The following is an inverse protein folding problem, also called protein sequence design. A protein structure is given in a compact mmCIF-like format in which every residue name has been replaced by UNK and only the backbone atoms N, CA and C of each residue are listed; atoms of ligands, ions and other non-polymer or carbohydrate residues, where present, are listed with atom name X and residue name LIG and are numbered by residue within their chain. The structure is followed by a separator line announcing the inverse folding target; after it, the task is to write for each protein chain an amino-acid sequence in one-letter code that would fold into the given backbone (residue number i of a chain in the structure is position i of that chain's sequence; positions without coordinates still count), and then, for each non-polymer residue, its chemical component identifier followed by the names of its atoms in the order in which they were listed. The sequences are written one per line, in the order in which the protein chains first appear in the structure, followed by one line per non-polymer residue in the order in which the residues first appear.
data_IF_461461009693
#
_entry.id   IF_461461009693
#
_cell.length_a   1.000
_cell.length_b   1.000
_cell.length_c   1.000
_cell.angle_alpha   90.00
_cell.angle_beta   90.00
_cell.angle_gamma   90.00
#
_symmetry.space_group_name_H-M   'P 1'
#
loop_
_entity.id
_entity.type
_entity.pdbx_description
1 polymer ?
#
# COMPACT_ATOMS: atom_id res chain seq x y z
N UNK A 1 34.21 -7.60 7.07
CA UNK A 1 34.02 -6.22 8.20
C UNK A 1 32.98 -5.54 6.91
N UNK A 2 31.86 -5.97 6.45
CA UNK A 2 30.38 -5.50 5.89
C UNK A 2 29.34 -5.14 6.30
N UNK A 3 29.04 -5.63 7.49
CA UNK A 3 27.79 -4.94 8.57
C UNK A 3 27.66 -3.65 9.18
N UNK A 4 29.18 -3.30 9.69
CA UNK A 4 28.77 -2.08 10.61
C UNK A 4 28.39 -0.92 9.60
N UNK A 5 29.34 -0.86 8.01
CA UNK A 5 28.50 -0.05 6.80
C UNK A 5 26.90 -0.12 7.10
N UNK A 6 26.26 -1.15 6.61
CA UNK A 6 25.23 -1.13 6.76
C UNK A 6 24.28 -0.79 7.87
N UNK A 7 24.21 -1.41 8.95
CA UNK A 7 24.05 -0.60 10.22
C UNK A 7 23.80 1.31 10.20
N UNK A 8 24.89 1.84 10.11
CA UNK A 8 25.01 3.27 9.85
C UNK A 8 23.97 3.88 8.63
N UNK A 9 24.17 2.87 7.30
CA UNK A 9 23.57 3.51 6.00
C UNK A 9 21.70 3.51 6.52
N UNK A 10 21.22 2.33 7.11
CA UNK A 10 19.82 1.77 7.76
C UNK A 10 19.56 2.45 9.13
N UNK A 11 20.50 3.68 9.23
CA UNK A 11 20.22 4.15 10.74
C UNK A 11 19.69 3.49 11.97
N UNK A 12 20.42 2.22 11.44
CA UNK A 12 20.23 1.20 13.65
C UNK A 12 21.03 1.57 14.55
N UNK A 13 20.77 2.19 15.72
CA UNK A 13 21.20 2.85 16.30
C UNK A 13 21.49 1.34 17.62
N UNK A 14 20.33 0.53 17.83
CA UNK A 14 20.20 -0.17 18.96
C UNK A 14 20.16 -1.83 18.49
N UNK A 15 20.33 -2.60 19.06
CA UNK A 15 19.90 -3.89 18.81
C UNK A 15 19.27 -4.79 19.68
N UNK A 16 18.25 -5.90 19.79
CA UNK A 16 17.43 -6.02 18.11
C UNK A 16 16.76 -4.86 17.91
N UNK A 17 16.70 -4.63 16.19
CA UNK A 17 15.79 -3.75 15.65
C UNK A 17 14.99 -4.41 14.69
N UNK A 18 13.67 -4.13 13.96
CA UNK A 18 13.52 -4.31 13.32
C UNK A 18 12.68 -2.99 12.50
N UNK A 19 13.02 -3.29 11.15
CA UNK A 19 13.15 -2.66 10.66
C UNK A 19 12.03 -2.89 8.91
N UNK A 20 11.47 -1.78 7.85
CA UNK A 20 10.86 -2.20 7.11
C UNK A 20 11.46 -1.34 5.70
N UNK A 21 11.57 -1.32 4.64
CA UNK A 21 12.56 -1.12 3.62
C UNK A 21 10.89 -1.29 2.27
N UNK A 22 10.46 0.27 1.94
CA UNK A 22 9.13 0.10 1.27
C UNK A 22 9.49 1.81 0.41
N UNK A 23 9.85 1.67 -1.24
CA UNK A 23 10.22 3.15 -1.98
C UNK A 23 11.24 3.30 -1.77
N UNK A 24 12.39 2.62 -1.03
CA UNK A 24 13.38 3.46 -0.14
C UNK A 24 13.57 4.14 0.96
N UNK A 25 12.37 3.95 1.60
CA UNK A 25 12.52 4.93 2.91
C UNK A 25 12.59 3.89 3.79
N UNK A 26 13.18 3.84 5.04
CA UNK A 26 13.32 3.39 5.99
C UNK A 26 12.31 3.50 6.90
N UNK A 27 11.17 2.65 7.55
CA UNK A 27 10.74 2.37 8.63
C UNK A 27 10.99 2.17 9.86
N UNK A 28 11.09 2.64 10.55
CA UNK A 28 11.62 1.51 11.90
C UNK A 28 10.04 1.25 12.84
N UNK A 29 10.35 -0.01 12.87
CA UNK A 29 9.52 -0.86 14.36
C UNK A 29 9.96 -0.05 15.71
N UNK A 30 8.67 0.48 16.23
CA UNK A 30 9.22 1.01 17.64
C UNK A 30 8.07 0.56 18.74
N UNK A 31 7.69 -0.49 18.90
CA UNK A 31 6.77 -1.26 19.75
C UNK A 31 8.01 -1.73 20.63
N UNK A 32 7.75 -2.00 21.96
CA UNK A 32 8.58 -2.57 22.87
C UNK A 32 8.76 -4.15 22.53
N UNK A 33 10.15 -4.14 22.47
CA UNK A 33 10.82 -5.44 21.77
C UNK A 33 10.58 -6.89 22.86
N UNK A 34 10.39 -6.13 24.32
CA UNK A 34 10.37 -7.28 25.38
C UNK A 34 8.77 -7.72 25.02
N UNK A 35 7.93 -6.83 24.50
CA UNK A 35 6.42 -7.61 24.20
C UNK A 35 5.84 -7.77 22.65
N UNK A 36 7.14 -8.23 21.94
CA UNK A 36 7.40 -8.63 20.88
C UNK A 36 6.26 -10.38 20.45
N UNK A 37 5.36 -9.72 19.96
CA UNK A 37 4.55 -10.97 19.64
C UNK A 37 4.95 -10.89 17.55
N UNK A 38 4.10 -12.43 16.96
CA UNK A 38 3.39 -12.01 15.64
C UNK A 38 2.14 -11.39 15.01
N UNK A 39 1.86 -10.88 16.25
CA UNK A 39 0.28 -9.96 15.58
C UNK A 39 0.74 -8.62 15.57
N UNK A 40 1.95 -8.36 16.58
CA UNK A 40 1.99 -7.01 16.07
C UNK A 40 2.96 -6.67 14.92
N UNK A 41 3.91 -7.51 14.66
CA UNK A 41 4.83 -7.45 13.54
C UNK A 41 4.16 -7.62 12.40
N UNK A 42 2.86 -8.32 12.18
CA UNK A 42 2.16 -8.50 11.32
C UNK A 42 1.26 -7.23 10.85
N UNK A 43 0.75 -6.74 11.88
CA UNK A 43 0.31 -5.46 11.86
C UNK A 43 1.23 -4.09 11.60
N UNK A 44 2.49 -4.04 11.45
CA UNK A 44 3.63 -3.75 11.62
C UNK A 44 3.58 -3.22 10.12
N UNK A 45 3.90 -4.79 9.93
CA UNK A 45 3.92 -5.07 8.17
C UNK A 45 3.10 -4.71 7.03
N UNK A 46 1.71 -4.68 7.59
CA UNK A 46 0.67 -4.22 6.92
C UNK A 46 0.69 -2.90 6.90
N UNK A 47 0.94 -2.04 7.98
CA UNK A 47 0.60 -0.79 7.89
C UNK A 47 1.53 -0.10 7.42
N UNK A 48 2.87 -0.39 7.00
CA UNK A 48 3.75 0.05 6.10
C UNK A 48 4.10 0.19 4.66
N UNK A 49 2.87 -0.94 4.00
CA UNK A 49 2.69 -0.65 2.41
C UNK A 49 1.87 0.65 2.33
N UNK A 50 2.50 1.66 1.47
CA UNK A 50 1.81 2.57 0.98
C UNK A 50 0.53 1.77 0.40
N UNK A 51 -0.75 2.62 0.92
CA UNK A 51 -1.99 2.55 0.36
C UNK A 51 -1.90 3.49 -0.89
N UNK A 52 -1.31 3.96 -1.08
CA UNK A 52 -1.48 5.37 -2.14
C UNK A 52 -1.67 4.88 -3.79
N UNK A 53 -0.83 2.87 -3.73
CA UNK A 53 -0.81 2.66 -5.01
C UNK A 53 -2.52 1.70 -5.17
N UNK A 54 -3.59 2.18 -4.29
CA UNK A 54 -4.75 1.42 -5.02
C UNK A 54 -5.90 2.80 -4.37
N UNK A 55 -6.42 3.10 -5.21
CA UNK A 55 -7.42 4.56 -4.79
C UNK A 55 -8.82 3.77 -4.75
N UNK A 56 -9.04 4.64 -3.32
CA UNK A 56 -10.50 4.13 -3.24
C UNK A 56 -11.41 4.97 -3.53
N UNK A 57 -12.25 4.49 -4.69
CA UNK A 57 -13.51 4.97 -5.37
C UNK A 57 -15.02 4.66 -4.85
N UNK A 58 -15.41 6.24 -4.42
CA UNK A 58 -16.62 6.17 -3.45
C UNK A 58 -17.91 6.66 -4.36
N UNK A 59 -17.50 7.71 -5.71
CA UNK A 59 -18.63 8.12 -5.89
C UNK A 59 -18.38 7.73 -7.35
N UNK A 60 -19.62 7.99 -8.43
CA UNK A 60 -19.62 8.18 -9.73
C UNK A 60 -18.58 8.88 -10.46
N UNK A 61 -18.69 9.87 -10.06
CA UNK A 61 -17.33 11.16 -10.51
C UNK A 61 -16.29 10.87 -10.36
N UNK A 62 -15.98 10.15 -9.48
CA UNK A 62 -14.51 9.48 -9.38
C UNK A 62 -13.67 8.14 -10.11
N UNK A 63 -15.15 7.46 -10.46
CA UNK A 63 -14.80 6.17 -11.21
C UNK A 63 -15.00 6.65 -12.83
N UNK A 64 -15.81 7.76 -12.93
CA UNK A 64 -15.39 8.27 -14.41
C UNK A 64 -14.21 9.19 -14.50
N UNK A 65 -13.67 9.67 -13.61
CA UNK A 65 -12.58 10.42 -14.00
C UNK A 65 -11.37 9.21 -13.72
N UNK A 66 -11.67 7.73 -12.87
CA UNK A 66 -10.38 7.13 -13.59
C UNK A 66 -10.13 6.76 -14.82
N UNK A 67 -11.85 6.11 -15.23
CA UNK A 67 -11.49 5.49 -16.46
C UNK A 67 -11.32 6.62 -17.11
N UNK A 68 -11.71 7.96 -17.51
CA UNK A 68 -11.45 9.10 -18.42
C UNK A 68 -9.98 9.37 -18.69
N UNK A 69 -8.93 9.06 -17.49
CA UNK A 69 -7.71 9.33 -17.34
C UNK A 69 -7.16 8.75 -18.23
N UNK A 70 -7.21 7.42 -19.34
CA UNK A 70 -6.72 6.61 -20.25
C UNK A 70 -6.63 7.68 -21.60
N UNK A 71 -7.87 8.74 -21.46
CA UNK A 71 -8.05 10.16 -22.70
C UNK A 71 -6.77 11.57 -22.21
N UNK A 72 -6.52 11.58 -21.40
CA UNK A 72 -5.56 13.12 -20.93
C UNK A 72 -4.08 12.15 -20.92
N UNK A 73 -3.81 10.91 -20.86
CA UNK A 73 -2.70 10.68 -20.76
C UNK A 73 -2.19 9.73 -22.07
N UNK A 74 -0.83 10.34 -22.72
CA UNK A 74 -0.15 9.40 -23.29
C UNK A 74 0.76 8.42 -23.24
N UNK A 75 0.88 8.20 -21.87
CA UNK A 75 1.10 6.94 -21.06
C UNK A 75 -0.47 5.36 -21.18
N UNK A 76 0.09 4.11 -22.29
CA UNK A 76 -0.92 3.62 -21.65
C UNK A 76 -0.82 2.82 -20.73
N UNK A 77 -1.73 3.22 -19.59
CA UNK A 77 -1.90 2.92 -18.41
C UNK A 77 -3.02 1.96 -18.44
N UNK A 78 -2.87 0.69 -18.09
CA UNK A 78 -4.19 0.07 -17.58
C UNK A 78 -4.37 -0.27 -16.52
N UNK A 79 -6.25 0.45 -16.51
CA UNK A 79 -7.38 0.80 -15.13
C UNK A 79 -7.80 -0.67 -14.89
N UNK A 80 -7.58 -1.03 -13.67
CA UNK A 80 -7.64 -2.03 -13.06
C UNK A 80 -8.73 -1.59 -11.96
N UNK A 81 -10.41 -2.18 -11.88
CA UNK A 81 -11.13 -1.92 -10.92
C UNK A 81 -10.93 -3.11 -10.24
N UNK A 82 -10.68 -3.00 -8.74
CA UNK A 82 -11.02 -4.20 -8.12
C UNK A 82 -12.60 -4.19 -7.20
N UNK A 83 -13.59 -4.78 -7.62
CA UNK A 83 -14.69 -4.57 -6.79
C UNK A 83 -14.44 -5.85 -5.36
N UNK A 84 -14.79 -5.32 -4.26
CA UNK A 84 -15.39 -6.25 -3.14
C UNK A 84 -16.31 -5.73 -2.10
N UNK A 85 -16.75 -6.43 -1.49
CA UNK A 85 -18.15 -5.85 0.13
C UNK A 85 -17.27 -5.81 1.25
N UNK A 86 -15.83 -5.74 1.24
CA UNK A 86 -15.48 -5.33 2.41
C UNK A 86 -14.65 -3.55 2.69
N UNK A 87 -15.08 -3.41 3.46
CA UNK A 87 -14.33 -1.92 3.28
C UNK A 87 -13.08 -1.41 3.44
N UNK A 88 -12.54 -2.43 3.88
CA UNK A 88 -10.70 -2.15 3.90
C UNK A 88 -10.36 -3.29 2.69
N UNK A 89 -9.12 -2.63 1.69
CA UNK A 89 -9.25 -3.86 0.48
C UNK A 89 -8.15 -4.82 1.06
N UNK A 90 -8.04 -6.12 0.66
CA UNK A 90 -6.88 -6.89 1.15
C UNK A 90 -5.92 -6.78 0.78
N UNK A 91 -4.99 -7.03 1.42
CA UNK A 91 -3.50 -6.75 1.34
C UNK A 91 -2.80 -7.19 0.22
N UNK A 92 -3.05 -8.72 -0.03
CA UNK A 92 -3.08 -8.68 -1.66
C UNK A 92 -2.87 -8.12 -3.07
N UNK A 93 -4.44 -6.94 -2.66
CA UNK A 93 -4.66 -6.42 -4.11
C UNK A 93 -3.67 -5.05 -4.15
N UNK A 94 -3.45 -4.80 -2.46
CA UNK A 94 -2.22 -3.33 -2.46
C UNK A 94 -0.88 -3.88 -3.04
N UNK A 95 -0.58 -5.76 -2.96
CA UNK A 95 0.66 -5.89 -3.15
C UNK A 95 0.85 -6.16 -4.46
N UNK A 96 -0.06 -6.65 -5.21
CA UNK A 96 -0.62 -6.55 -6.74
C UNK A 96 -0.59 -5.04 -7.43
N UNK A 97 -1.05 -4.06 -7.00
CA UNK A 97 -1.17 -2.81 -7.33
C UNK A 97 0.49 -2.29 -7.07
N UNK A 98 1.24 -2.58 -6.04
CA UNK A 98 2.55 -2.08 -6.12
C UNK A 98 3.73 -2.54 -7.12
N UNK A 99 3.40 -3.52 -7.43
CA UNK A 99 4.08 -4.35 -8.25
C UNK A 99 4.12 -4.20 -10.04
N UNK A 100 2.95 -3.49 -10.14
CA UNK A 100 2.44 -3.33 -11.32
C UNK A 100 2.10 -1.86 -11.67
N UNK A 101 2.13 -1.24 -10.69
CA UNK A 101 2.60 0.37 -10.52
C UNK A 101 2.73 1.35 -11.91
N UNK A 102 3.96 0.24 -12.07
CA UNK A 102 4.52 1.07 -13.30
C UNK A 102 3.56 1.16 -15.12
N UNK A 103 2.62 0.60 -14.78
CA UNK A 103 2.05 0.11 -15.84
C UNK A 103 0.38 -0.01 -15.80
N UNK A 104 0.02 -0.26 -14.82
CA UNK A 104 -1.35 -0.35 -14.44
C UNK A 104 -1.51 0.43 -12.89
N UNK A 105 -2.83 1.04 -13.03
CA UNK A 105 -3.50 1.98 -12.21
C UNK A 105 -4.71 0.86 -11.41
N UNK A 106 -4.75 0.88 -10.59
CA UNK A 106 -5.44 0.10 -9.02
C UNK A 106 -6.38 0.99 -8.99
N UNK A 107 -7.79 0.84 -8.67
CA UNK A 107 -8.75 1.30 -7.82
C UNK A 107 -9.78 0.42 -6.91
N UNK A 108 -10.41 0.65 -5.98
CA UNK A 108 -11.17 -0.29 -4.91
C UNK A 108 -12.32 0.22 -4.71
N UNK A 109 -13.40 -0.08 -5.17
CA UNK A 109 -14.58 0.24 -4.63
C UNK A 109 -15.34 -1.04 -3.78
N UNK A 110 -16.15 -0.18 -2.87
CA UNK A 110 -16.78 -0.64 -2.01
C UNK A 110 -17.92 -1.14 -2.13
N UNK A 111 -18.14 -2.39 -2.35
CA UNK A 111 -20.14 -2.61 -2.99
C UNK A 111 -21.10 -2.48 -1.82
N UNK A 112 -20.47 -2.80 -0.81
CA UNK A 112 -21.78 -2.78 0.56
C UNK A 112 -21.74 -0.94 1.20
N UNK A 113 -21.05 -0.15 0.88
CA UNK A 113 -21.88 1.16 0.81
C UNK A 113 -22.91 1.50 0.18
N UNK A 114 -23.65 1.73 1.26
CA UNK A 114 -25.08 2.12 0.42
C UNK A 114 -25.05 3.13 -0.53
N UNK A 115 -24.64 2.76 -1.53
CA UNK A 115 -24.87 3.89 -3.13
C UNK A 115 -26.31 4.49 -2.76
N UNK A 116 -27.02 5.47 -2.43
CA UNK A 116 -28.52 5.62 -2.80
C UNK A 116 -28.01 5.96 -4.14
N UNK A 117 -27.54 6.13 -4.88
CA UNK A 117 -27.56 6.37 -6.19
C UNK A 117 -26.45 5.71 -7.00
N UNK A 118 -27.36 4.88 -7.85
CA UNK A 118 -26.32 3.89 -9.17
C UNK A 118 -27.72 3.74 -9.94
#
# INVERSE_FOLDING_TARGET
MTDGNLLEKLRISRLPAIVAVVEGRIIHFRADMYTLNARTVRVFARDVIPKTFLSSINTHDQLKRFVDQWKSSNKVIVSILILGATREPRTRYLLAAMKYSHFARFAYVHLSAHSDEV
#
